data_IF_902909999384
#
_entry.id   IF_902909999384
#
_cell.length_a   1.000
_cell.length_b   1.000
_cell.length_c   1.000
_cell.angle_alpha   90.00
_cell.angle_beta   90.00
_cell.angle_gamma   90.00
#
_symmetry.space_group_name_H-M   'P 1'
#
loop_
_entity.id
_entity.type
_entity.pdbx_description
1 polymer ?
#
# COMPACT_ATOMS: atom_id res chain seq x y z
N UNK A 1 13.12 -42.07 -4.72
CA UNK A 1 14.35 -41.84 -5.04
C UNK A 1 13.37 -40.74 -5.49
N UNK A 2 13.30 -39.55 -5.04
CA UNK A 2 13.99 -38.31 -4.68
C UNK A 2 15.21 -37.71 -5.09
N UNK A 3 15.23 -36.39 -5.65
CA UNK A 3 14.65 -35.76 -5.36
C UNK A 3 13.82 -34.47 -6.53
N UNK A 4 13.45 -32.86 -5.97
CA UNK A 4 13.65 -32.21 -5.04
C UNK A 4 12.42 -31.48 -5.14
N UNK A 5 12.48 -30.17 -4.28
CA UNK A 5 11.92 -28.99 -4.14
C UNK A 5 11.89 -28.26 -5.27
N UNK A 6 10.64 -27.48 -5.78
CA UNK A 6 10.49 -25.88 -6.15
C UNK A 6 9.10 -25.87 -5.75
N UNK A 7 8.17 -25.78 -4.76
CA UNK A 7 6.88 -25.16 -4.54
C UNK A 7 7.28 -23.40 -4.66
N UNK A 8 7.75 -22.92 -5.49
CA UNK A 8 8.08 -21.45 -5.94
C UNK A 8 7.05 -21.26 -6.22
N UNK A 9 6.58 -20.89 -4.97
CA UNK A 9 5.11 -19.83 -4.72
C UNK A 9 5.83 -18.56 -5.07
N UNK A 10 5.36 -18.66 -6.75
CA UNK A 10 4.91 -17.08 -7.18
C UNK A 10 3.57 -16.44 -6.59
N UNK A 11 4.33 -16.03 -5.30
CA UNK A 11 3.48 -14.75 -4.97
C UNK A 11 2.98 -13.89 -5.92
N UNK A 12 1.84 -13.67 -6.59
CA UNK A 12 2.04 -12.56 -7.52
C UNK A 12 2.40 -11.34 -6.97
N UNK A 13 4.05 -11.23 -7.61
CA UNK A 13 4.39 -9.72 -6.68
C UNK A 13 3.31 -8.70 -7.25
N UNK A 14 2.25 -8.11 -6.91
CA UNK A 14 0.88 -7.14 -6.91
C UNK A 14 1.99 -5.46 -6.91
N UNK A 15 1.97 -5.65 -8.85
CA UNK A 15 3.12 -4.38 -9.62
C UNK A 15 1.76 -3.40 -8.81
N UNK A 16 1.71 -2.77 -8.01
CA UNK A 16 1.39 -1.52 -7.50
C UNK A 16 2.79 -0.99 -7.35
N UNK A 17 2.14 0.52 -7.74
CA UNK A 17 3.44 1.81 -7.63
C UNK A 17 3.03 1.99 -5.57
N UNK A 18 4.25 2.17 -5.08
CA UNK A 18 4.10 2.84 -4.04
C UNK A 18 4.50 4.09 -3.34
N UNK A 19 3.76 4.86 -2.80
CA UNK A 19 3.60 6.05 -2.20
C UNK A 19 3.68 5.99 -0.60
N UNK A 20 4.00 7.37 -0.41
CA UNK A 20 3.80 8.06 1.44
C UNK A 20 2.59 8.23 1.40
N UNK A 21 2.19 7.31 2.02
CA UNK A 21 1.19 8.30 2.75
C UNK A 21 1.45 9.54 3.73
N UNK A 22 0.82 10.78 3.03
CA UNK A 22 0.89 12.44 4.15
C UNK A 22 -0.07 12.17 4.62
N UNK A 23 -1.76 12.21 4.43
CA UNK A 23 -2.49 12.32 5.40
C UNK A 23 -4.09 11.62 4.94
N UNK A 24 -5.02 11.29 5.87
CA UNK A 24 -6.33 10.74 5.30
C UNK A 24 -7.36 11.84 5.49
N UNK A 25 -8.05 12.53 4.69
CA UNK A 25 -8.77 13.33 4.32
C UNK A 25 -10.27 13.38 3.89
N UNK A 26 -11.35 13.42 4.44
CA UNK A 26 -12.98 12.53 4.20
C UNK A 26 -13.36 11.51 3.76
N UNK A 27 -11.66 10.43 3.95
CA UNK A 27 -12.13 9.01 3.89
C UNK A 27 -11.47 8.72 2.79
N UNK A 28 -10.45 9.62 2.06
CA UNK A 28 -9.40 9.58 0.94
C UNK A 28 -8.11 9.64 1.65
N UNK A 29 -7.14 8.64 0.92
CA UNK A 29 -5.61 8.89 0.74
C UNK A 29 -5.10 9.84 0.40
N UNK A 30 -4.55 10.81 0.82
CA UNK A 30 -3.37 11.95 0.32
C UNK A 30 -1.65 11.34 0.27
N UNK A 31 -1.71 10.65 -0.96
CA UNK A 31 -0.30 9.89 -1.24
C UNK A 31 0.63 11.08 -2.08
N UNK A 32 1.80 10.55 -2.15
CA UNK A 32 2.99 11.12 -2.94
C UNK A 32 4.20 10.06 -2.93
N UNK A 33 4.97 10.17 -4.39
CA UNK A 33 5.64 9.93 -5.01
C UNK A 33 7.29 10.35 -4.53
N UNK A 34 7.97 9.72 -4.68
CA UNK A 34 9.65 10.02 -4.26
C UNK A 34 10.09 11.46 -4.89
N UNK A 35 9.27 10.93 -6.47
CA UNK A 35 9.91 12.68 -7.07
C UNK A 35 8.75 13.79 -6.58
N UNK A 36 7.89 14.39 -5.60
CA UNK A 36 6.89 14.81 -5.09
C UNK A 36 5.67 15.13 -6.00
N UNK A 37 5.06 13.93 -6.98
CA UNK A 37 4.06 14.15 -7.28
C UNK A 37 2.72 13.68 -6.25
N UNK A 38 1.94 14.33 -5.97
CA UNK A 38 0.86 14.11 -5.11
C UNK A 38 -0.51 13.03 -5.93
N UNK A 39 -1.32 12.29 -5.01
CA UNK A 39 -2.42 11.61 -5.46
C UNK A 39 -3.24 12.10 -4.45
N UNK A 40 -4.23 12.08 -4.67
CA UNK A 40 -5.58 12.23 -3.47
C UNK A 40 -7.04 11.49 -3.93
N UNK A 41 -6.87 11.00 -4.88
CA UNK A 41 -8.08 10.06 -5.45
C UNK A 41 -8.35 8.60 -4.81
N UNK A 42 -7.59 8.33 -4.13
CA UNK A 42 -7.61 6.83 -3.73
C UNK A 42 -8.22 7.31 -2.30
N UNK A 43 -9.61 6.00 -2.10
CA UNK A 43 -10.01 6.22 -1.26
C UNK A 43 -9.03 4.94 -0.18
N UNK A 44 -9.47 5.32 1.21
CA UNK A 44 -9.48 4.27 2.53
C UNK A 44 -10.37 2.73 1.64
N UNK A 45 -9.22 1.69 1.47
CA UNK A 45 -10.18 0.48 1.47
C UNK A 45 -10.76 0.22 2.16
N UNK A 46 -11.64 -0.66 1.89
CA UNK A 46 -12.91 -1.07 2.87
C UNK A 46 -12.26 -2.42 3.68
N UNK A 47 -12.98 -2.83 4.78
CA UNK A 47 -12.72 -3.90 5.75
C UNK A 47 -11.02 -3.48 6.81
N UNK A 48 -10.78 -4.34 6.86
CA UNK A 48 -9.25 -4.90 7.76
C UNK A 48 -8.11 -3.78 7.18
N UNK A 49 -8.25 -3.63 6.30
CA UNK A 49 -7.19 -3.06 5.11
C UNK A 49 -6.96 -1.66 5.92
N UNK A 50 -8.12 -0.55 5.32
CA UNK A 50 -8.26 1.01 5.92
C UNK A 50 -8.32 1.19 7.47
N UNK A 51 -9.04 -0.13 7.85
CA UNK A 51 -8.83 -0.27 9.72
C UNK A 51 -7.39 0.21 10.19
N UNK A 52 -6.48 -0.60 9.38
CA UNK A 52 -4.97 -0.89 9.97
C UNK A 52 -4.26 0.16 9.46
N UNK A 53 -4.51 0.73 8.03
CA UNK A 53 -3.84 1.73 7.32
C UNK A 53 -3.70 3.14 8.32
N UNK A 54 -5.83 3.06 8.63
CA UNK A 54 -5.67 4.12 9.90
C UNK A 54 -5.48 4.59 11.18
N UNK A 55 -5.23 2.73 11.78
CA UNK A 55 -4.64 2.48 13.09
C UNK A 55 -3.04 3.24 13.25
N UNK A 56 -2.10 2.78 12.28
CA UNK A 56 -1.24 2.72 12.25
C UNK A 56 -0.44 4.54 11.67
N UNK A 57 -1.64 4.86 10.68
CA UNK A 57 -1.47 6.58 10.94
C UNK A 57 -1.65 7.14 12.09
N UNK A 58 -2.89 7.01 12.87
CA UNK A 58 -3.40 7.47 13.88
C UNK A 58 -2.18 7.62 15.19
N UNK A 59 -1.53 5.96 14.91
CA UNK A 59 -0.23 6.04 15.89
C UNK A 59 0.90 6.40 15.34
N UNK A 60 1.07 7.35 14.42
CA UNK A 60 2.06 8.39 13.78
C UNK A 60 3.19 7.18 13.13
N UNK A 61 2.55 6.61 12.81
CA UNK A 61 3.60 5.94 11.33
C UNK A 61 3.98 6.31 10.26
N UNK A 62 4.91 6.25 9.60
CA UNK A 62 5.05 6.38 8.25
C UNK A 62 5.04 4.77 7.56
N UNK A 63 3.84 5.23 6.68
CA UNK A 63 3.03 3.79 5.62
C UNK A 63 3.25 4.21 4.14
N UNK A 64 3.64 3.41 3.45
CA UNK A 64 3.76 2.77 2.03
C UNK A 64 2.17 2.29 1.43
N UNK A 65 1.71 2.87 0.59
CA UNK A 65 0.35 2.52 0.12
C UNK A 65 1.00 1.71 -1.32
N UNK A 66 0.52 0.38 -1.79
CA UNK A 66 0.60 -0.34 -2.76
C UNK A 66 -0.69 0.23 -3.10
N UNK A 67 -0.94 1.05 -4.45
CA UNK A 67 -1.85 1.20 -5.40
C UNK A 67 -1.40 0.61 -6.72
N UNK A 68 -2.17 0.05 -7.36
CA UNK A 68 -2.11 -0.74 -8.30
C UNK A 68 -3.86 -0.50 -8.87
N UNK A 69 -3.56 -0.06 -10.43
CA UNK A 69 -4.42 -0.63 -11.63
C UNK A 69 -5.32 -1.19 -12.10
N UNK A 70 -6.58 -1.53 -11.92
CA UNK A 70 -7.44 -3.00 -12.36
C UNK A 70 -8.56 -1.86 -13.27
N UNK A 71 -8.84 -2.66 -14.25
CA UNK A 71 -9.48 -2.13 -15.20
C UNK A 71 -9.78 -0.99 -15.84
N UNK A 72 -9.17 0.08 -15.05
CA UNK A 72 -8.96 1.34 -15.53
C UNK A 72 -9.15 1.88 -14.35
N UNK A 73 -9.81 1.87 -13.12
CA UNK A 73 -9.85 2.04 -11.53
C UNK A 73 -8.09 1.98 -10.92
N UNK A 74 -7.76 2.74 -10.02
CA UNK A 74 -6.83 2.43 -8.97
C UNK A 74 -7.36 2.93 -7.73
N UNK A 75 -6.74 1.61 -7.07
CA UNK A 75 -7.07 0.94 -5.92
C UNK A 75 -5.96 0.91 -5.26
N UNK A 76 -5.86 1.21 -3.72
CA UNK A 76 -4.83 0.75 -2.60
C UNK A 76 -4.76 -0.80 -2.72
N UNK A 77 -3.95 -1.04 -2.52
CA UNK A 77 -3.89 -2.61 -3.09
C UNK A 77 -3.00 -3.89 -2.11
N UNK A 78 -2.27 -3.24 -0.81
CA UNK A 78 -1.67 -3.31 0.52
C UNK A 78 -1.11 -2.08 0.91
N UNK A 79 -0.63 -2.09 2.07
CA UNK A 79 0.10 -1.15 2.46
C UNK A 79 1.44 -2.10 3.48
N UNK A 80 2.87 -1.38 4.00
CA UNK A 80 3.61 -1.66 4.71
C UNK A 80 4.10 -0.13 5.33
N UNK A 81 4.92 -0.61 6.52
CA UNK A 81 5.20 -0.06 7.22
C UNK A 81 6.65 1.29 6.75
N UNK A 82 7.05 1.83 6.61
CA UNK A 82 8.38 2.56 6.26
C UNK A 82 9.17 2.45 7.39
N UNK A 83 9.90 1.26 7.90
CA UNK A 83 10.88 1.65 9.01
C UNK A 83 12.00 2.11 8.68
N UNK A 84 12.12 3.10 8.47
CA UNK A 84 13.12 4.08 7.82
C UNK A 84 13.82 4.01 9.27
N UNK A 85 14.84 3.27 10.10
CA UNK A 85 15.62 3.23 11.09
C UNK A 85 16.16 4.75 10.82
N UNK A 86 15.82 5.79 11.55
CA UNK A 86 16.18 7.08 11.77
C UNK A 86 17.00 7.05 13.39
#
# INVERSE_FOLDING_TARGET
MSDAASSFNTTPNVQGTEYLLVCIEDGYLNLVTEDGASKDDIRVPEGELGQRIMHDYDAGKDLLIAVGTAMGEEKALSYRLDSVER
#
